data_IF_110455765056
#
_entry.id   IF_110455765056
#
_cell.length_a   1.000
_cell.length_b   1.000
_cell.length_c   1.000
_cell.angle_alpha   90.00
_cell.angle_beta   90.00
_cell.angle_gamma   90.00
#
_symmetry.space_group_name_H-M   'P 1'
#
loop_
_entity.id
_entity.type
_entity.pdbx_description
1 polymer ?
#
# COMPACT_ATOMS: atom_id res chain seq x y z
N UNK A 1 -13.56 -9.13 11.45
CA UNK A 1 -12.67 -7.82 11.44
C UNK A 1 -11.55 -8.52 11.20
N UNK A 2 -10.49 -8.37 9.93
CA UNK A 2 -9.43 -8.96 9.77
C UNK A 2 -8.20 -8.58 9.88
N UNK A 3 -7.14 -9.35 10.64
CA UNK A 3 -6.18 -8.58 10.77
C UNK A 3 -4.92 -7.93 10.53
N UNK A 4 -4.95 -8.09 8.99
CA UNK A 4 -4.15 -7.59 7.99
C UNK A 4 -4.70 -7.60 6.88
N UNK A 5 -4.62 -6.12 6.06
CA UNK A 5 -4.66 -6.24 4.88
C UNK A 5 -3.61 -5.51 3.62
N UNK A 6 -3.60 -6.14 2.99
CA UNK A 6 -2.51 -5.06 2.17
C UNK A 6 -2.60 -4.72 0.96
N UNK A 7 -2.17 -3.13 0.73
CA UNK A 7 -2.71 -3.08 -0.39
C UNK A 7 -1.76 -2.36 -0.85
N UNK A 8 -0.93 -2.87 -2.37
CA UNK A 8 -0.17 -3.18 -2.77
C UNK A 8 -0.23 -1.25 -3.55
N UNK A 9 -0.05 -0.21 -3.31
CA UNK A 9 0.22 0.95 -4.32
C UNK A 9 1.13 1.53 -4.79
N UNK A 10 2.14 0.50 -4.79
CA UNK A 10 2.77 0.39 -5.79
C UNK A 10 3.46 -0.90 -6.15
N UNK A 11 3.96 -1.48 -7.53
CA UNK A 11 4.88 -2.60 -7.36
C UNK A 11 6.25 -2.22 -8.35
N UNK A 12 6.56 -1.47 -7.82
CA UNK A 12 7.95 -0.73 -8.48
C UNK A 12 8.98 -1.03 -7.28
N UNK A 13 10.45 -1.23 -7.15
CA UNK A 13 11.34 -1.51 -6.02
C UNK A 13 12.34 -1.43 -6.27
N UNK A 14 13.50 -0.62 -5.56
CA UNK A 14 14.72 0.04 -6.24
C UNK A 14 15.89 -1.13 -6.17
N UNK A 15 15.66 -2.20 -4.73
CA UNK A 15 16.30 -3.50 -4.56
C UNK A 15 16.07 -4.82 -5.98
N UNK A 16 16.64 -5.59 -5.75
CA UNK A 16 16.84 -7.00 -6.39
C UNK A 16 17.12 -8.24 -5.33
N UNK A 17 16.92 -8.29 -4.28
CA UNK A 17 17.14 -9.00 -3.32
C UNK A 17 17.18 -10.21 -3.94
N UNK A 18 18.04 -11.34 -3.72
CA UNK A 18 18.32 -12.93 -4.14
C UNK A 18 17.38 -13.54 -3.54
N UNK A 19 16.76 -13.08 -2.75
CA UNK A 19 15.64 -13.82 -2.44
C UNK A 19 14.44 -13.46 -2.48
N UNK A 20 14.19 -12.07 -3.17
CA UNK A 20 12.76 -12.06 -3.82
C UNK A 20 12.44 -12.79 -4.84
N UNK A 21 10.87 -13.20 -4.86
CA UNK A 21 10.00 -13.85 -6.04
C UNK A 21 10.55 -13.15 -6.91
N UNK A 22 10.13 -11.89 -7.23
CA UNK A 22 9.75 -10.89 -8.48
C UNK A 22 8.48 -11.14 -8.73
N UNK A 23 8.37 -9.91 -10.01
CA UNK A 23 7.13 -10.04 -11.33
C UNK A 23 7.49 -10.11 -12.21
N UNK A 24 6.96 -10.13 -13.43
CA UNK A 24 6.89 -9.62 -14.58
C UNK A 24 5.69 -8.51 -14.92
N UNK A 25 4.74 -7.75 -13.93
CA UNK A 25 3.71 -7.22 -13.67
C UNK A 25 4.45 -5.58 -14.38
N UNK A 26 3.84 -5.04 -15.62
CA UNK A 26 4.41 -3.59 -15.81
C UNK A 26 4.42 -2.63 -14.52
N UNK A 27 5.35 -1.88 -14.83
CA UNK A 27 5.26 -0.52 -13.91
C UNK A 27 3.93 -0.32 -13.29
N UNK A 28 3.16 -0.02 -12.25
CA UNK A 28 1.91 0.32 -11.90
C UNK A 28 2.30 1.36 -10.60
N UNK A 29 1.67 2.66 -10.09
CA UNK A 29 1.55 3.09 -9.54
C UNK A 29 -0.07 3.57 -8.98
N UNK A 30 -0.50 3.35 -7.47
CA UNK A 30 -2.37 2.99 -7.65
C UNK A 30 -2.44 5.17 -7.74
N UNK A 31 -3.62 5.25 -7.79
CA UNK A 31 -3.78 6.95 -7.81
C UNK A 31 -4.64 7.47 -6.81
N UNK A 32 -4.82 8.14 -6.25
CA UNK A 32 -5.76 8.99 -5.12
C UNK A 32 -7.02 8.36 -4.76
N UNK A 33 -7.96 8.42 -6.17
CA UNK A 33 -9.07 7.95 -6.56
C UNK A 33 -9.29 6.68 -5.85
N UNK A 34 -8.64 6.14 -6.75
CA UNK A 34 -8.67 4.16 -6.48
C UNK A 34 -8.03 4.10 -4.88
N UNK A 35 -7.01 4.54 -4.53
CA UNK A 35 -6.68 4.76 -3.07
C UNK A 35 -8.34 5.07 -2.37
N UNK A 36 -8.59 6.03 -2.56
CA UNK A 36 -9.83 6.32 -1.63
C UNK A 36 -11.02 5.45 -1.94
N UNK A 37 -11.21 4.98 -3.34
CA UNK A 37 -12.37 3.88 -3.41
C UNK A 37 -11.99 2.50 -2.13
N UNK A 38 -11.23 2.28 -2.25
CA UNK A 38 -10.25 0.89 -1.47
C UNK A 38 -10.71 1.70 0.15
N UNK A 39 -10.31 2.62 0.39
CA UNK A 39 -10.39 3.16 1.66
C UNK A 39 -11.83 2.90 1.99
N UNK A 40 -13.00 3.58 1.49
CA UNK A 40 -14.28 3.12 1.57
C UNK A 40 -14.68 1.39 1.56
N UNK A 41 -14.34 0.50 0.72
CA UNK A 41 -14.36 -0.59 0.88
C UNK A 41 -13.95 -1.43 1.95
N UNK A 42 -13.17 -0.84 2.54
CA UNK A 42 -12.59 -1.10 3.66
C UNK A 42 -12.89 -1.14 5.27
N UNK A 43 -13.58 0.10 5.34
CA UNK A 43 -14.60 0.54 6.59
C UNK A 43 -15.26 -0.57 6.63
N UNK A 44 -15.36 -0.52 8.18
CA UNK A 44 -15.67 -2.08 9.08
C UNK A 44 -15.09 -3.22 8.71
N UNK A 45 -14.19 -3.24 7.84
CA UNK A 45 -13.54 -4.64 7.51
C UNK A 45 -12.27 -4.91 8.39
N UNK A 46 -11.50 -3.67 8.23
CA UNK A 46 -10.01 -3.93 8.84
C UNK A 46 -9.65 -2.41 9.88
N UNK A 47 -9.02 -2.52 10.73
CA UNK A 47 -8.19 -0.85 11.30
C UNK A 47 -6.64 -1.13 10.63
N UNK A 48 -6.63 -2.04 9.90
CA UNK A 48 -4.80 -1.81 9.67
C UNK A 48 -4.64 -1.76 8.01
N UNK A 49 -3.99 -1.21 7.49
CA UNK A 49 -3.68 -1.03 6.32
C UNK A 49 -2.37 -1.39 6.12
N UNK A 50 -1.82 -2.73 5.42
CA UNK A 50 -0.22 -2.78 4.68
C UNK A 50 -0.29 -2.29 3.82
N UNK A 51 0.71 -1.27 3.26
CA UNK A 51 1.76 -0.87 1.95
C UNK A 51 1.99 -1.21 0.93
N UNK A 52 2.21 -2.87 1.62
CA UNK A 52 3.84 -3.70 1.17
C UNK A 52 3.02 -4.91 0.47
N UNK A 53 3.77 -5.13 -0.87
CA UNK A 53 3.54 -6.59 -1.24
C UNK A 53 4.68 -6.73 -1.83
N UNK A 54 4.64 -6.56 -3.25
CA UNK A 54 5.75 -6.73 -3.82
C UNK A 54 6.46 -5.56 -5.10
N UNK A 55 6.52 -4.31 -4.14
CA UNK A 55 7.06 -2.88 -4.01
C UNK A 55 7.52 -2.06 -3.06
N UNK A 56 8.47 -1.55 -3.25
CA UNK A 56 8.69 -0.39 -2.31
C UNK A 56 7.90 0.66 -1.92
N UNK A 57 7.41 1.22 -0.83
CA UNK A 57 6.22 2.10 -0.47
C UNK A 57 6.29 3.52 -0.50
N UNK A 58 8.25 3.55 0.19
CA UNK A 58 8.74 4.95 0.07
C UNK A 58 8.89 5.45 -1.69
N UNK A 59 9.02 4.62 -2.48
CA UNK A 59 9.19 5.10 -3.86
C UNK A 59 7.57 5.87 -4.69
N UNK A 60 6.26 5.71 -3.72
CA UNK A 60 5.35 6.07 -4.15
C UNK A 60 5.13 7.91 -4.07
N UNK A 61 5.54 8.55 -4.86
CA UNK A 61 5.22 9.64 -4.64
C UNK A 61 4.14 10.43 -3.64
N UNK A 62 2.75 10.00 -3.96
CA UNK A 62 2.02 9.93 -3.07
C UNK A 62 1.68 9.36 -1.78
N UNK A 63 2.67 8.53 -1.43
CA UNK A 63 2.73 8.13 -0.15
C UNK A 63 2.00 9.02 1.14
N UNK A 64 2.55 10.10 1.37
CA UNK A 64 2.33 11.27 2.49
C UNK A 64 0.75 11.33 2.21
N UNK A 65 0.35 11.70 1.11
CA UNK A 65 -1.41 11.63 1.05
C UNK A 65 -2.30 11.09 1.66
N UNK A 66 -1.56 9.67 1.11
CA UNK A 66 -2.39 8.24 1.58
C UNK A 66 -2.27 7.91 2.76
N UNK A 67 -0.88 8.01 3.32
CA UNK A 67 -1.34 8.19 4.74
C UNK A 67 -1.94 8.97 5.77
N UNK A 68 -2.45 10.49 4.83
CA UNK A 68 -3.28 11.29 5.08
C UNK A 68 -4.48 10.79 5.47
N UNK A 69 -5.18 10.42 3.66
CA UNK A 69 -6.41 9.84 3.89
C UNK A 69 -6.60 8.48 4.72
N UNK A 70 -5.98 8.10 4.64
CA UNK A 70 -6.05 6.71 5.78
C UNK A 70 -6.22 6.46 7.41
N UNK A 71 -5.51 8.06 7.70
CA UNK A 71 -5.53 8.51 9.13
C UNK A 71 -7.05 9.22 9.10
N UNK A 72 -7.62 9.75 8.29
CA UNK A 72 -8.43 10.98 8.27
C UNK A 72 -10.05 9.72 8.40
N UNK A 73 -9.38 8.79 7.87
CA UNK A 73 -10.87 7.72 8.05
C UNK A 73 -10.85 6.44 9.48
N UNK A 74 -9.88 7.15 9.99
CA UNK A 74 -9.34 6.56 11.41
C UNK A 74 -8.59 4.82 11.10
N UNK A 75 -7.96 4.68 10.27
CA UNK A 75 -7.38 2.95 9.96
C UNK A 75 -5.41 3.75 10.57
N UNK A 76 -5.09 2.46 10.59
CA UNK A 76 -3.94 2.38 11.33
C UNK A 76 -2.93 1.66 9.86
N UNK A 77 -1.90 2.83 9.70
CA UNK A 77 -1.01 3.08 8.77
C UNK A 77 0.12 1.86 9.35
N UNK A 78 0.71 0.53 8.46
CA UNK A 78 1.57 -0.07 8.55
C UNK A 78 2.56 -0.22 7.39
N UNK A 79 4.03 0.66 7.99
CA UNK A 79 5.02 0.49 6.48
C UNK A 79 5.74 -0.45 7.20
N UNK A 80 6.29 -1.20 5.75
CA UNK A 80 7.45 -1.98 5.78
C UNK A 80 8.29 -1.71 4.86
N UNK A 81 9.13 -0.91 4.79
CA UNK A 81 10.51 -1.03 3.40
C UNK A 81 11.93 -1.71 3.64
N UNK A 82 12.12 -1.52 2.68
CA UNK A 82 13.68 -2.64 2.52
C UNK A 82 14.53 -1.76 3.14
#
# INVERSE_FOLDING_TARGET
MYAKVYVEITNTCNMNCSFCHGHSRSPRRMTESEFSHILSSLDGVTQYIYYHLMGEPLLHPALPRFLQMAKAQGFRSILTTN
#
